data_IF_220194361199
#
_entry.id   IF_220194361199
#
_cell.length_a   1.000
_cell.length_b   1.000
_cell.length_c   1.000
_cell.angle_alpha   90.00
_cell.angle_beta   90.00
_cell.angle_gamma   90.00
#
_symmetry.space_group_name_H-M   'P 1'
#
loop_
_entity.id
_entity.type
_entity.pdbx_description
1 polymer ?
#
# COMPACT_ATOMS: atom_id res chain seq x y z
N UNK A 1 6.19 5.36 -8.89
CA UNK A 1 5.21 4.59 -8.40
C UNK A 1 5.60 4.20 -7.04
N UNK A 2 6.71 3.98 -5.99
CA UNK A 2 7.00 3.81 -5.21
C UNK A 2 6.25 4.97 -4.35
N UNK A 3 6.89 6.09 -4.39
CA UNK A 3 6.77 7.78 -3.38
C UNK A 3 4.86 8.30 -4.04
N UNK A 4 4.78 8.04 -5.42
CA UNK A 4 2.94 7.96 -5.46
C UNK A 4 2.39 7.01 -4.50
N UNK A 5 2.75 5.69 -4.29
CA UNK A 5 1.67 4.88 -3.76
C UNK A 5 2.09 5.60 -1.99
N UNK A 6 3.23 6.39 -1.39
CA UNK A 6 3.13 6.11 0.21
C UNK A 6 2.59 7.32 -0.27
N UNK A 7 2.46 8.71 -0.99
CA UNK A 7 1.61 10.20 -0.87
C UNK A 7 0.19 9.69 -0.64
N UNK A 8 -0.23 8.33 -1.61
CA UNK A 8 -1.86 8.19 -1.64
C UNK A 8 -2.35 7.64 -0.63
N UNK A 9 -0.83 6.75 0.18
CA UNK A 9 -1.68 5.87 1.36
C UNK A 9 -1.69 7.31 2.50
N UNK A 10 -0.85 8.19 2.57
CA UNK A 10 -1.00 9.13 3.13
C UNK A 10 -2.56 10.36 3.33
N UNK A 11 -3.31 10.20 1.90
CA UNK A 11 -4.34 10.86 1.57
C UNK A 11 -5.57 10.37 1.82
N UNK A 12 -5.44 8.65 2.55
CA UNK A 12 -6.61 7.79 2.94
C UNK A 12 -7.43 8.50 4.26
N UNK A 13 -8.53 9.21 4.35
CA UNK A 13 -9.25 9.23 5.99
C UNK A 13 -9.31 8.18 6.21
N UNK A 14 -8.70 8.19 7.59
CA UNK A 14 -9.47 7.39 9.11
C UNK A 14 -8.35 6.61 9.25
N UNK A 15 -6.70 7.11 8.35
CA UNK A 15 -5.84 6.26 9.11
C UNK A 15 -5.15 6.84 10.81
N UNK A 16 -5.03 6.28 11.39
CA UNK A 16 -5.02 6.36 12.76
C UNK A 16 -3.50 7.40 12.99
N UNK A 17 -2.52 6.49 12.22
CA UNK A 17 -1.18 7.17 11.91
C UNK A 17 -0.78 6.70 10.88
N UNK A 18 -0.11 8.36 9.72
CA UNK A 18 0.01 8.08 8.59
C UNK A 18 1.51 7.72 8.59
N UNK A 19 1.70 6.91 7.38
CA UNK A 19 3.26 6.58 7.57
C UNK A 19 4.14 7.41 6.94
N UNK A 20 5.38 7.58 7.90
CA UNK A 20 6.79 8.29 8.21
C UNK A 20 7.60 8.10 7.07
N UNK A 21 8.67 8.98 6.70
CA UNK A 21 9.61 8.74 6.05
C UNK A 21 9.95 7.95 6.96
N UNK A 22 10.63 7.22 7.77
CA UNK A 22 11.76 5.97 7.77
C UNK A 22 10.53 4.79 7.90
N UNK A 23 9.16 4.40 7.72
CA UNK A 23 8.49 3.94 7.06
C UNK A 23 8.69 3.64 5.64
N UNK A 24 8.47 4.58 5.07
CA UNK A 24 8.95 5.04 3.61
C UNK A 24 10.64 3.94 3.33
N UNK A 25 11.27 4.52 4.10
CA UNK A 25 13.20 3.94 4.05
C UNK A 25 12.79 2.58 4.55
N UNK A 26 12.25 2.02 5.51
CA UNK A 26 11.99 0.50 5.64
C UNK A 26 11.08 -0.20 4.15
N UNK A 27 10.43 0.59 3.94
CA UNK A 27 9.96 -0.27 2.90
C UNK A 27 10.79 -0.46 1.95
N UNK A 28 11.28 0.69 1.20
CA UNK A 28 12.19 0.63 0.27
C UNK A 28 13.31 -0.11 0.26
N UNK A 29 13.58 -0.91 1.29
CA UNK A 29 14.81 -1.53 1.31
C UNK A 29 14.20 -2.59 1.30
N UNK A 30 12.76 -3.44 1.77
CA UNK A 30 12.53 -4.78 1.67
C UNK A 30 12.00 -4.43 -0.24
N UNK A 31 11.72 -3.39 -0.89
CA UNK A 31 11.12 -3.83 -2.16
C UNK A 31 12.54 -3.60 -3.07
N UNK A 32 13.93 -3.15 -2.27
CA UNK A 32 15.49 -3.40 -2.89
C UNK A 32 15.84 -4.86 -2.71
N UNK A 33 15.31 -5.72 -1.72
CA UNK A 33 16.24 -6.48 -1.13
C UNK A 33 16.03 -7.86 -2.65
N UNK A 34 16.79 -8.23 -2.61
CA UNK A 34 17.33 -9.06 -4.23
C UNK A 34 16.17 -10.36 -3.75
N UNK A 35 16.28 -10.68 -5.32
CA UNK A 35 15.16 -11.19 -5.82
C UNK A 35 13.66 -10.87 -5.77
N UNK A 36 13.31 -9.51 -5.41
CA UNK A 36 11.66 -8.86 -5.98
C UNK A 36 11.86 -8.14 -7.53
N UNK A 37 11.11 -8.85 -8.62
CA UNK A 37 10.54 -8.12 -10.13
C UNK A 37 10.19 -6.71 -9.46
N UNK A 38 11.03 -5.85 -10.36
CA UNK A 38 10.34 -4.13 -10.50
C UNK A 38 8.84 -4.26 -10.78
N UNK A 39 8.64 -5.73 -11.47
CA UNK A 39 7.45 -5.64 -11.48
C UNK A 39 6.22 -6.11 -10.56
N UNK A 40 6.60 -6.26 -9.41
CA UNK A 40 5.97 -6.26 -8.39
C UNK A 40 4.93 -4.64 -8.06
N UNK A 41 6.06 -3.93 -8.08
CA UNK A 41 5.47 -2.26 -8.36
C UNK A 41 4.47 -1.69 -9.34
N UNK A 42 4.59 -2.37 -10.73
CA UNK A 42 4.25 -2.10 -11.98
C UNK A 42 2.67 -2.50 -12.06
N UNK A 43 2.92 -4.12 -11.37
CA UNK A 43 2.17 -5.15 -11.93
C UNK A 43 0.51 -4.80 -9.91
N UNK A 44 1.08 -3.70 -8.88
CA UNK A 44 0.28 -3.12 -8.33
C UNK A 44 -0.92 -2.38 -9.18
N UNK A 45 -1.86 -3.18 -9.88
CA UNK A 45 -2.50 -3.17 -10.38
C UNK A 45 -3.68 -1.83 -9.76
N UNK A 46 -3.93 -0.33 -9.87
CA UNK A 46 -4.32 0.47 -8.63
C UNK A 46 -5.94 -0.12 -8.67
N UNK A 47 -6.24 -1.03 -9.31
CA UNK A 47 -7.31 -1.78 -8.67
C UNK A 47 -7.25 -2.53 -7.77
N UNK A 48 -5.78 -3.70 -7.72
CA UNK A 48 -5.48 -4.48 -6.15
C UNK A 48 -5.07 -3.10 -5.30
N UNK A 49 -5.69 -2.28 -4.86
CA UNK A 49 -5.56 -1.17 -3.65
C UNK A 49 -4.59 -1.42 -2.30
N UNK A 50 -3.59 -2.29 -2.11
CA UNK A 50 -3.17 -2.88 -1.68
C UNK A 50 -1.81 -2.98 -1.75
N UNK A 51 -0.47 -1.87 -1.10
CA UNK A 51 0.58 -2.02 -1.79
C UNK A 51 1.45 -3.44 -1.52
N UNK A 52 2.24 -3.71 -1.89
CA UNK A 52 3.16 -5.64 -1.48
C UNK A 52 3.68 -4.67 -0.29
N UNK A 53 4.00 -5.22 0.32
CA UNK A 53 4.64 -5.02 1.91
C UNK A 53 4.41 -3.87 2.69
N UNK A 54 3.05 -3.43 2.42
CA UNK A 54 2.30 -2.56 3.24
C UNK A 54 2.54 -2.66 5.04
N UNK A 55 2.82 -3.82 5.71
CA UNK A 55 3.03 -3.62 6.72
C UNK A 55 4.25 -2.89 7.12
N UNK A 56 4.83 -2.83 6.04
CA UNK A 56 6.01 -1.63 6.21
C UNK A 56 5.99 -0.41 6.63
N UNK A 57 4.98 0.06 5.77
CA UNK A 57 3.97 1.24 6.07
C UNK A 57 3.17 1.78 7.01
N UNK A 58 2.71 0.50 7.65
CA UNK A 58 1.16 0.64 8.24
C UNK A 58 1.92 0.02 9.32
N UNK A 59 2.12 -0.09 10.25
CA UNK A 59 2.65 -0.42 11.74
C UNK A 59 1.45 -0.77 13.11
N UNK A 60 0.27 -0.54 12.18
CA UNK A 60 -1.12 -0.39 13.34
C UNK A 60 -1.86 -1.63 12.32
N UNK A 61 -2.33 -2.67 13.22
CA UNK A 61 -3.29 -3.77 12.40
C UNK A 61 -4.67 -2.68 11.89
N UNK A 62 -5.26 -2.07 13.04
CA UNK A 62 -6.31 -1.71 12.65
C UNK A 62 -6.27 -0.25 11.34
N UNK A 63 -5.14 0.07 10.69
CA UNK A 63 -5.16 1.03 9.58
C UNK A 63 -4.86 0.00 8.74
N UNK A 64 -4.09 -1.26 8.88
CA UNK A 64 -4.01 -2.49 7.95
C UNK A 64 -5.82 -2.99 7.11
N UNK A 65 -6.28 -3.09 8.44
CA UNK A 65 -7.51 -3.93 8.16
C UNK A 65 -8.78 -2.87 7.66
N UNK A 66 -8.55 -1.31 7.34
CA UNK A 66 -8.59 -0.02 6.70
C UNK A 66 -8.68 -0.22 5.72
N UNK A 67 -7.13 -0.49 5.28
CA UNK A 67 -6.67 -0.30 3.82
C UNK A 67 -7.53 -1.84 3.12
N UNK A 68 -7.27 -3.01 3.76
CA UNK A 68 -8.00 -4.15 3.37
C UNK A 68 -9.27 -4.10 2.59
N UNK A 69 -9.98 -3.42 3.54
CA UNK A 69 -11.57 -2.71 3.92
C UNK A 69 -11.84 -2.30 1.91
N UNK A 70 -11.10 -1.19 2.27
CA UNK A 70 -11.28 -0.40 1.35
C UNK A 70 -10.62 -0.94 -0.27
N UNK A 71 -9.72 -1.74 0.32
CA UNK A 71 -9.38 -2.43 -1.49
C UNK A 71 -10.67 -3.48 -2.04
N UNK A 72 -10.89 -4.60 -1.13
CA UNK A 72 -11.85 -5.07 -1.07
C UNK A 72 -13.34 -4.60 -1.35
N UNK A 73 -13.29 -2.94 -1.28
CA UNK A 73 -14.87 -2.41 -1.96
C UNK A 73 -14.17 -1.81 -3.20
N UNK A 74 -13.27 -1.57 -3.60
CA UNK A 74 -12.85 -1.48 -4.80
C UNK A 74 -13.35 -2.09 -6.01
N UNK A 75 -12.28 -2.92 -5.52
CA UNK A 75 -12.48 -4.43 -6.54
C UNK A 75 -13.94 -4.86 -6.83
N UNK A 76 -14.70 -5.41 -5.72
CA UNK A 76 -16.07 -4.97 -5.94
C UNK A 76 -17.18 -4.37 -7.36
N UNK A 77 -16.56 -2.94 -7.08
CA UNK A 77 -17.54 -1.91 -7.87
C UNK A 77 -16.46 -2.24 -9.40
N UNK A 78 -15.22 -2.63 -9.16
CA UNK A 78 -15.01 -3.18 -10.26
C UNK A 78 -15.21 -3.85 -11.29
N UNK A 79 -15.53 -5.10 -10.43
CA UNK A 79 -16.14 -6.13 -10.82
C UNK A 79 -17.46 -6.36 -11.47
N UNK A 80 -18.07 -5.04 -10.81
CA UNK A 80 -19.80 -5.01 -11.03
C UNK A 80 -20.24 -3.40 -12.21
N UNK A 81 -18.68 -2.98 -13.34
CA UNK A 81 -18.60 -2.45 -14.25
C UNK A 81 -18.73 -3.29 -15.65
#
# INVERSE_FOLDING_TARGET
EALEIFFDLRKIPGLKKKPSTSELIDWLKLLLSDDMPDEILKNADSSKAIPPLYGALLKNEQDVQLLERLAFMSRREAANK
#
